data_IF_826466268130
#
_entry.id   IF_826466268130
#
_cell.length_a   1.000
_cell.length_b   1.000
_cell.length_c   1.000
_cell.angle_alpha   90.00
_cell.angle_beta   90.00
_cell.angle_gamma   90.00
#
_symmetry.space_group_name_H-M   'P 1'
#
loop_
_entity.id
_entity.type
_entity.pdbx_description
1 polymer ?
#
# COMPACT_ATOMS: atom_id res chain seq x y z
N UNK A 1 -69.77 -41.37 -11.28
CA UNK A 1 -69.28 -40.37 -12.68
C UNK A 1 -67.46 -40.28 -12.59
N UNK A 2 -66.50 -41.20 -12.74
CA UNK A 2 -65.40 -40.67 -12.37
C UNK A 2 -64.64 -40.75 -14.10
N UNK A 3 -63.60 -39.36 -13.69
CA UNK A 3 -63.32 -38.86 -15.02
C UNK A 3 -61.50 -38.77 -14.34
N UNK A 4 -60.82 -39.76 -14.43
CA UNK A 4 -59.45 -39.50 -14.25
C UNK A 4 -58.72 -39.19 -15.19
N UNK A 5 -58.31 -37.55 -15.22
CA UNK A 5 -57.51 -36.75 -16.11
C UNK A 5 -56.12 -36.85 -15.89
N UNK A 6 -55.35 -38.14 -16.47
CA UNK A 6 -53.92 -37.99 -16.73
C UNK A 6 -53.26 -37.06 -17.25
N UNK A 7 -52.44 -36.31 -16.64
CA UNK A 7 -51.12 -35.62 -16.87
C UNK A 7 -49.71 -35.74 -17.06
N UNK A 8 -49.43 -36.24 -18.53
CA UNK A 8 -48.55 -36.61 -19.13
C UNK A 8 -47.21 -35.31 -19.16
N UNK A 9 -46.48 -34.73 -18.21
CA UNK A 9 -45.33 -34.34 -17.62
C UNK A 9 -44.31 -34.64 -19.11
N UNK A 10 -44.36 -33.98 -20.10
CA UNK A 10 -42.95 -34.03 -21.13
C UNK A 10 -41.32 -33.11 -20.35
N UNK A 11 -40.84 -33.82 -19.52
CA UNK A 11 -39.59 -33.13 -18.99
C UNK A 11 -38.32 -33.49 -20.39
N UNK A 12 -38.65 -31.88 -21.03
CA UNK A 12 -37.48 -30.83 -21.68
C UNK A 12 -36.55 -31.36 -21.07
N UNK A 13 -35.27 -32.38 -20.71
CA UNK A 13 -33.76 -31.87 -20.47
C UNK A 13 -33.14 -30.84 -21.54
N UNK A 14 -32.76 -29.91 -20.86
CA UNK A 14 -32.04 -28.86 -22.12
C UNK A 14 -30.83 -28.88 -21.56
N UNK A 15 -29.94 -29.78 -22.32
CA UNK A 15 -28.49 -29.92 -21.95
C UNK A 15 -27.67 -28.68 -22.38
N UNK A 16 -27.15 -28.35 -21.37
CA UNK A 16 -26.42 -26.97 -21.49
C UNK A 16 -25.32 -27.42 -21.72
N UNK A 17 -24.68 -27.33 -23.14
CA UNK A 17 -23.38 -27.73 -24.00
C UNK A 17 -21.92 -26.39 -23.09
N UNK A 18 -21.59 -26.35 -22.33
CA UNK A 18 -20.35 -25.55 -22.30
C UNK A 18 -19.09 -25.64 -22.90
N UNK A 19 -19.37 -24.81 -23.99
CA UNK A 19 -18.06 -24.80 -24.61
C UNK A 19 -16.85 -24.36 -24.01
N UNK A 20 -15.53 -24.85 -24.14
CA UNK A 20 -14.49 -24.66 -23.50
C UNK A 20 -13.81 -23.15 -23.62
N UNK A 21 -14.00 -22.55 -22.69
CA UNK A 21 -13.49 -21.04 -22.93
C UNK A 21 -11.53 -21.32 -22.76
N UNK A 22 -10.95 -20.68 -24.25
CA UNK A 22 -10.08 -20.75 -24.05
C UNK A 22 -9.22 -19.41 -23.35
N UNK A 23 -8.67 -19.78 -21.93
CA UNK A 23 -8.24 -19.24 -21.72
C UNK A 23 -7.50 -18.17 -22.64
N UNK A 24 -7.44 -16.69 -22.72
CA UNK A 24 -6.30 -15.67 -23.52
C UNK A 24 -5.17 -16.49 -23.17
N UNK A 25 -4.16 -16.06 -24.43
CA UNK A 25 -3.22 -16.42 -24.11
C UNK A 25 -2.31 -15.05 -23.45
N UNK A 26 -1.41 -16.00 -22.19
CA UNK A 26 -0.97 -15.00 -21.72
C UNK A 26 0.11 -14.23 -22.80
N UNK A 27 0.42 -13.11 -23.06
CA UNK A 27 1.10 -12.55 -23.91
C UNK A 27 2.35 -12.84 -22.98
N UNK A 28 3.12 -12.94 -23.92
CA UNK A 28 4.95 -13.53 -23.43
C UNK A 28 5.37 -12.52 -22.55
N UNK A 29 5.83 -12.78 -21.38
CA UNK A 29 6.25 -11.83 -20.65
C UNK A 29 7.63 -11.35 -21.54
N UNK A 30 8.12 -9.71 -21.06
CA UNK A 30 9.27 -9.27 -21.61
C UNK A 30 10.41 -10.14 -21.27
N UNK A 31 11.49 -10.47 -22.27
CA UNK A 31 12.57 -10.89 -21.38
C UNK A 31 13.20 -10.28 -20.31
N UNK A 32 13.61 -11.33 -19.74
CA UNK A 32 14.19 -10.58 -18.60
C UNK A 32 15.38 -9.57 -18.73
N UNK A 33 15.31 -8.75 -18.18
CA UNK A 33 16.22 -7.80 -18.49
C UNK A 33 17.87 -8.28 -18.01
N UNK A 34 18.72 -8.33 -19.71
CA UNK A 34 19.72 -9.64 -19.84
C UNK A 34 21.31 -8.91 -18.67
N UNK A 35 21.07 -7.86 -18.29
CA UNK A 35 22.17 -7.40 -17.67
C UNK A 35 21.73 -7.59 -15.42
N UNK A 36 22.32 -8.72 -14.71
CA UNK A 36 22.39 -8.66 -13.18
C UNK A 36 22.85 -7.43 -13.22
N UNK A 37 22.63 -6.51 -12.67
CA UNK A 37 23.69 -4.95 -12.37
C UNK A 37 24.97 -5.73 -11.27
N UNK A 38 25.77 -5.46 -11.58
CA UNK A 38 27.20 -5.69 -10.25
C UNK A 38 26.88 -4.85 -9.10
N UNK A 39 26.87 -6.34 -7.49
CA UNK A 39 27.00 -6.23 -7.29
C UNK A 39 27.20 -4.79 -6.00
N UNK A 40 26.44 -3.69 -5.76
CA UNK A 40 27.24 -2.99 -5.14
C UNK A 40 28.31 -3.59 -3.91
N UNK A 41 29.50 -2.67 -4.18
CA UNK A 41 30.11 -3.15 -3.17
C UNK A 41 29.95 -3.07 -1.71
N UNK A 42 30.02 -3.42 -0.57
CA UNK A 42 29.50 -3.91 0.60
C UNK A 42 30.43 -1.72 1.50
N UNK A 43 29.95 -1.71 2.36
CA UNK A 43 30.76 -0.03 3.04
C UNK A 43 31.81 -0.78 3.79
N UNK A 44 33.00 0.00 4.18
CA UNK A 44 33.90 0.03 4.74
C UNK A 44 33.97 0.31 6.07
N UNK A 45 32.37 1.29 6.19
CA UNK A 45 31.85 0.86 7.70
C UNK A 45 31.08 0.01 8.19
N UNK A 46 31.43 -0.97 9.03
CA UNK A 46 30.82 -2.26 9.24
C UNK A 46 29.24 -2.06 9.78
N UNK A 47 28.86 -0.96 10.43
CA UNK A 47 27.47 -1.45 11.01
C UNK A 47 27.19 -0.85 9.30
N UNK A 48 27.31 0.03 8.50
CA UNK A 48 26.76 -0.10 7.19
C UNK A 48 26.63 -0.78 6.21
N UNK A 49 27.69 -1.86 6.07
CA UNK A 49 28.18 -3.02 5.63
C UNK A 49 26.77 -4.09 6.10
N UNK A 50 26.82 -4.17 7.09
CA UNK A 50 25.69 -5.36 7.81
C UNK A 50 24.34 -4.68 7.36
N UNK A 51 23.98 -3.44 7.45
CA UNK A 51 22.72 -2.78 7.10
C UNK A 51 22.41 -3.70 5.66
N UNK A 52 23.67 -3.42 4.85
CA UNK A 52 23.50 -4.05 3.28
C UNK A 52 23.07 -4.93 3.03
N UNK A 53 23.60 -6.09 3.93
CA UNK A 53 23.51 -7.61 3.86
C UNK A 53 22.49 -7.65 4.41
N UNK A 54 21.06 -6.75 5.13
CA UNK A 54 19.84 -7.12 5.38
C UNK A 54 19.24 -7.45 3.78
N UNK A 55 19.76 -6.76 2.76
CA UNK A 55 19.16 -6.47 1.20
C UNK A 55 17.65 -6.34 1.20
N UNK A 56 16.94 -6.87 1.88
CA UNK A 56 15.55 -6.47 1.24
C UNK A 56 14.68 -6.27 2.95
N UNK A 57 13.73 -4.94 2.48
CA UNK A 57 13.09 -4.47 3.95
C UNK A 57 12.17 -3.66 3.35
N UNK A 58 11.29 -2.81 4.24
CA UNK A 58 9.97 -2.13 3.92
C UNK A 58 10.36 -0.95 4.12
N UNK A 59 10.57 0.12 3.12
CA UNK A 59 10.20 1.48 3.04
C UNK A 59 8.35 1.61 3.23
N UNK A 60 8.48 2.87 4.69
CA UNK A 60 6.90 2.99 4.43
C UNK A 60 7.11 4.98 4.89
N UNK A 61 6.09 5.40 4.08
CA UNK A 61 5.73 6.53 4.17
C UNK A 61 4.76 6.82 4.94
N UNK A 62 4.44 7.13 6.28
CA UNK A 62 3.43 7.67 7.31
C UNK A 62 4.00 8.80 7.66
N UNK A 63 2.84 9.53 7.99
CA UNK A 63 3.06 11.15 8.64
C UNK A 63 1.17 11.42 8.60
N UNK A 64 1.46 12.55 9.24
CA UNK A 64 -0.07 13.18 9.08
C UNK A 64 -0.61 13.54 7.64
N UNK A 65 0.04 13.86 6.28
CA UNK A 65 -0.25 13.26 5.16
C UNK A 65 -1.23 12.27 5.13
N UNK A 66 -0.49 10.64 6.16
CA UNK A 66 -1.24 9.81 5.51
C UNK A 66 -3.06 10.05 6.20
N UNK A 67 -3.17 10.83 7.33
CA UNK A 67 -4.53 11.25 7.34
C UNK A 67 -5.83 11.78 6.03
N UNK A 68 -4.88 12.93 5.20
CA UNK A 68 -5.64 13.23 4.42
C UNK A 68 -5.90 12.31 3.38
N UNK A 69 -4.70 11.54 2.57
CA UNK A 69 -5.01 9.84 1.81
C UNK A 69 -4.67 10.95 0.41
N UNK A 70 -4.22 12.28 0.31
CA UNK A 70 -4.62 13.00 -0.73
C UNK A 70 -5.66 13.84 -0.91
N UNK A 71 -6.61 13.56 0.12
CA UNK A 71 -7.82 14.45 -0.09
C UNK A 71 -8.06 15.95 0.43
N UNK A 72 -8.37 17.10 0.60
CA UNK A 72 -8.25 18.27 1.20
C UNK A 72 -9.65 18.84 0.76
N UNK A 73 -10.28 19.15 2.18
CA UNK A 73 -11.86 19.66 1.82
C UNK A 73 -13.27 18.83 0.61
N UNK A 74 -12.90 17.70 0.46
CA UNK A 74 -13.90 16.77 -0.13
C UNK A 74 -13.25 16.71 -1.47
N UNK A 75 -11.99 17.21 -2.24
CA UNK A 75 -11.19 17.27 -3.49
C UNK A 75 -10.05 16.55 -3.38
N UNK A 76 -9.27 15.56 -4.32
CA UNK A 76 -8.50 15.44 -4.71
C UNK A 76 -7.24 16.83 -4.98
N UNK A 77 -6.09 16.51 -3.95
CA UNK A 77 -4.98 16.99 -4.24
C UNK A 77 -4.71 17.40 -6.11
N UNK A 78 -4.69 18.96 -6.35
CA UNK A 78 -4.41 18.96 -7.52
C UNK A 78 -3.23 19.05 -7.84
N UNK A 79 -2.22 18.44 -7.12
CA UNK A 79 -0.94 18.57 -7.87
C UNK A 79 -0.25 17.56 -7.06
N UNK A 80 1.24 17.21 -7.08
CA UNK A 80 2.59 16.70 -6.35
C UNK A 80 1.88 15.75 -6.17
N UNK A 81 2.06 14.97 -4.78
CA UNK A 81 1.96 13.62 -4.29
C UNK A 81 1.65 14.11 -2.55
N UNK A 82 0.54 12.79 -2.55
CA UNK A 82 -0.60 12.83 -0.89
C UNK A 82 0.64 13.66 0.01
N UNK A 83 2.14 12.63 0.23
CA UNK A 83 3.19 13.74 1.63
C UNK A 83 3.23 15.11 1.14
N UNK A 84 3.21 15.96 0.07
CA UNK A 84 3.29 17.11 0.14
C UNK A 84 1.86 17.60 -0.04
N UNK A 85 0.86 17.31 0.31
CA UNK A 85 -0.24 17.73 0.13
C UNK A 85 -0.53 19.12 1.49
N UNK A 86 -0.19 19.20 2.39
CA UNK A 86 0.01 20.40 3.29
C UNK A 86 0.82 22.15 2.13
N UNK A 87 1.57 21.79 1.54
CA UNK A 87 2.12 22.97 0.75
C UNK A 87 0.95 23.05 -0.20
N UNK A 88 0.66 21.87 -1.13
CA UNK A 88 -0.11 21.76 -2.84
C UNK A 88 -1.58 22.32 -2.25
N UNK A 89 -1.96 22.20 -1.20
CA UNK A 89 -3.32 22.72 -0.41
C UNK A 89 -2.98 23.93 0.61
N UNK A 90 -2.07 24.45 0.23
CA UNK A 90 -2.17 25.29 1.97
C UNK A 90 -2.85 25.17 3.21
N UNK A 91 -2.89 24.20 3.39
CA UNK A 91 -3.11 23.56 4.79
C UNK A 91 -2.41 24.52 5.76
N UNK A 92 -3.31 25.50 6.83
CA UNK A 92 -2.91 25.52 7.87
C UNK A 92 -2.24 25.05 8.56
N UNK A 93 -1.16 25.91 9.03
CA UNK A 93 -0.17 24.67 10.04
C UNK A 93 -1.07 24.60 11.72
N UNK A 94 -1.55 24.67 11.95
CA UNK A 94 -2.30 24.66 13.10
C UNK A 94 -3.94 23.83 12.80
N UNK A 95 -3.94 24.02 11.70
CA UNK A 95 -5.51 22.80 11.46
C UNK A 95 -4.35 21.50 10.80
N UNK A 96 -3.21 21.55 10.67
CA UNK A 96 -2.38 20.49 9.84
C UNK A 96 -2.30 19.55 11.30
N UNK A 97 -1.31 20.36 12.37
CA UNK A 97 -0.93 19.73 13.72
C UNK A 97 -2.26 19.25 14.42
N UNK A 98 -3.61 19.78 14.10
CA UNK A 98 -4.46 18.93 14.95
C UNK A 98 -5.27 18.33 14.46
N UNK A 99 -4.82 17.43 13.42
CA UNK A 99 -4.62 16.16 12.19
C UNK A 99 -4.20 15.24 13.33
N UNK A 100 -2.42 15.92 13.58
CA UNK A 100 -1.91 14.74 14.20
C UNK A 100 -2.42 14.03 15.25
N UNK A 101 -3.59 14.31 15.93
CA UNK A 101 -3.97 13.81 17.22
C UNK A 101 -4.78 12.87 17.08
N UNK A 102 -4.09 11.94 17.63
CA UNK A 102 -4.88 10.30 17.83
C UNK A 102 -4.02 9.84 16.01
N UNK A 103 -2.89 10.00 15.54
CA UNK A 103 -2.20 9.71 14.37
C UNK A 103 -1.67 7.93 14.69
N UNK A 104 -1.96 8.21 16.54
CA UNK A 104 -0.94 6.94 16.41
C UNK A 104 -1.98 5.83 16.60
N UNK A 105 -3.28 6.28 17.01
CA UNK A 105 -4.14 5.21 17.11
C UNK A 105 -4.56 4.42 16.06
N UNK A 106 -4.04 4.98 14.64
CA UNK A 106 -4.36 4.31 13.74
C UNK A 106 -3.75 3.76 13.00
N UNK A 107 -2.50 3.47 13.90
CA UNK A 107 -1.21 2.76 13.22
C UNK A 107 -1.16 1.47 14.30
N UNK A 108 -1.62 0.59 13.60
CA UNK A 108 -0.93 -0.75 13.57
C UNK A 108 0.31 -1.22 13.46
N UNK A 109 1.64 -1.46 14.83
CA UNK A 109 3.21 -1.50 14.11
C UNK A 109 2.92 -2.92 14.23
N UNK A 110 1.69 -3.59 14.96
CA UNK A 110 2.46 -5.62 15.00
C UNK A 110 1.89 -6.09 13.58
N UNK A 111 0.75 -4.98 12.96
CA UNK A 111 0.12 -5.87 11.72
C UNK A 111 1.35 -5.62 10.61
N UNK A 112 2.00 -4.18 10.86
CA UNK A 112 3.06 -4.01 9.77
C UNK A 112 4.38 -4.85 9.42
N UNK A 113 4.39 -5.20 11.11
CA UNK A 113 5.90 -5.94 11.60
C UNK A 113 5.02 -7.08 10.80
N UNK A 114 4.38 -8.28 10.88
CA UNK A 114 3.68 -9.29 10.98
C UNK A 114 4.43 -9.25 9.30
N UNK A 115 3.21 -7.89 8.40
CA UNK A 115 3.32 -8.03 7.17
C UNK A 115 4.24 -7.97 6.61
N UNK A 116 5.87 -7.25 6.84
CA UNK A 116 6.64 -7.45 6.47
C UNK A 116 7.61 -8.81 6.89
N UNK A 117 7.56 -9.36 8.19
CA UNK A 117 8.13 -10.41 8.44
C UNK A 117 7.73 -11.69 7.31
N UNK A 118 6.38 -11.61 6.78
CA UNK A 118 5.93 -13.06 6.11
C UNK A 118 6.11 -12.72 5.27
N UNK A 119 6.59 -11.62 4.27
CA UNK A 119 7.12 -10.92 3.50
C UNK A 119 8.82 -11.45 2.77
N UNK A 120 9.45 -11.58 4.30
CA UNK A 120 10.91 -12.35 4.38
C UNK A 120 11.11 -11.07 4.34
N UNK A 121 10.98 -9.56 4.95
CA UNK A 121 11.92 -8.34 4.67
C UNK A 121 12.67 -8.75 6.26
N UNK A 122 13.28 -8.15 6.28
CA UNK A 122 14.65 -8.11 7.24
C UNK A 122 14.68 -6.69 8.47
N UNK A 123 14.55 -5.63 7.67
CA UNK A 123 13.94 -4.58 8.64
C UNK A 123 12.72 -3.98 8.17
N UNK A 124 12.62 -2.68 8.74
CA UNK A 124 11.75 -1.67 7.97
C UNK A 124 12.27 -0.57 8.33
N UNK A 125 12.08 1.02 7.68
CA UNK A 125 12.51 1.94 7.76
C UNK A 125 10.94 3.16 7.20
N UNK A 126 11.03 3.52 8.22
CA UNK A 126 9.52 5.14 8.20
C UNK A 126 10.24 6.40 8.15
N UNK A 127 9.49 6.93 7.16
CA UNK A 127 9.79 8.15 7.25
C UNK A 127 9.23 9.20 8.77
N UNK A 128 10.39 9.75 9.44
CA UNK A 128 10.21 10.44 10.96
C UNK A 128 9.81 11.67 10.20
N UNK A 129 9.90 12.17 9.11
CA UNK A 129 9.88 13.90 9.06
C UNK A 129 10.19 13.68 7.40
N UNK A 130 8.89 14.68 6.96
CA UNK A 130 8.98 14.72 5.54
C UNK A 130 8.74 16.08 5.04
N UNK A 131 8.00 16.19 3.92
CA UNK A 131 7.84 17.15 3.47
C UNK A 131 7.28 18.32 4.18
N UNK A 132 5.87 18.01 4.75
CA UNK A 132 5.43 19.15 5.87
C UNK A 132 6.08 19.19 6.49
N UNK A 133 7.50 18.77 6.97
CA UNK A 133 8.40 19.58 8.47
C UNK A 133 7.71 18.75 9.64
N UNK A 134 6.70 18.04 9.77
CA UNK A 134 5.83 17.85 10.98
C UNK A 134 6.94 16.61 11.65
N UNK A 135 7.58 16.59 12.64
CA UNK A 135 8.35 15.27 13.68
C UNK A 135 7.50 14.59 14.15
N UNK A 136 7.74 13.65 13.92
CA UNK A 136 7.10 12.36 14.05
C UNK A 136 7.31 11.37 15.44
N UNK A 137 8.41 12.40 16.23
CA UNK A 137 8.86 12.13 17.52
C UNK A 137 8.74 13.56 18.89
N UNK A 138 8.88 12.96 19.91
CA UNK A 138 9.27 14.18 20.73
C UNK A 138 10.39 15.00 20.84
N UNK A 139 10.74 15.75 19.87
CA UNK A 139 12.05 16.91 19.54
C UNK A 139 12.01 17.98 20.33
N UNK A 140 13.18 18.68 20.77
CA UNK A 140 13.68 19.50 20.96
C UNK A 140 14.34 20.62 20.37
N UNK A 141 14.04 20.73 19.33
CA UNK A 141 14.09 21.19 18.20
C UNK A 141 13.08 22.30 17.19
N UNK A 142 11.95 21.94 17.63
CA UNK A 142 10.87 22.48 17.09
C UNK A 142 9.56 22.30 18.35
N UNK A 143 8.82 22.63 18.19
CA UNK A 143 7.60 22.59 18.90
C UNK A 143 6.13 21.82 17.53
N UNK A 144 6.85 21.72 16.70
CA UNK A 144 6.36 21.05 15.35
C UNK A 144 6.38 19.66 15.71
N UNK A 145 5.72 19.34 16.36
CA UNK A 145 6.25 17.31 16.55
C UNK A 145 4.26 17.24 17.04
#
# INVERSE_FOLDING_TARGET
MNLKRTLAGLAAATALVLAPMSAPAVADAPPAPTGVPAAVPLSTTPKIAQWQQLQYGMFMHFGVYSVYGGYYNGHRQHMGYPEQIKAWENIPTEEYRAMAKGLASHFDASAICRTAHDAGMKYLMITSKHHDGFAMWDTKTTDYN
#
